data_IF_845285422653
#
_entry.id   IF_845285422653
#
_cell.length_a   1.000
_cell.length_b   1.000
_cell.length_c   1.000
_cell.angle_alpha   90.00
_cell.angle_beta   90.00
_cell.angle_gamma   90.00
#
_symmetry.space_group_name_H-M   'P 1'
#
loop_
_entity.id
_entity.type
_entity.pdbx_description
1 polymer ?
#
# COMPACT_ATOMS: atom_id res chain seq x y z
N UNK A 1 -35.17 -34.44 -8.25
CA UNK A 1 -34.24 -35.48 -8.29
C UNK A 1 -33.13 -34.36 -7.88
N UNK A 2 -32.18 -34.64 -7.19
CA UNK A 2 -30.70 -33.42 -6.61
C UNK A 2 -30.20 -33.94 -7.69
N UNK A 3 -29.22 -33.71 -8.59
CA UNK A 3 -28.18 -33.73 -9.25
C UNK A 3 -27.39 -33.54 -8.25
N UNK A 4 -26.26 -34.71 -7.79
CA UNK A 4 -24.91 -34.42 -7.18
C UNK A 4 -23.39 -34.14 -8.15
N UNK A 5 -23.47 -32.72 -7.98
CA UNK A 5 -22.14 -32.70 -8.81
C UNK A 5 -21.07 -32.47 -8.21
N UNK A 6 -20.48 -33.58 -8.40
CA UNK A 6 -19.53 -33.79 -7.86
C UNK A 6 -18.08 -33.24 -8.41
N UNK A 7 -17.74 -32.29 -7.48
CA UNK A 7 -16.21 -31.67 -7.61
C UNK A 7 -15.07 -32.50 -7.71
N UNK A 8 -14.22 -32.46 -8.69
CA UNK A 8 -12.97 -33.07 -8.74
C UNK A 8 -12.74 -32.84 -8.15
N UNK A 9 -12.51 -33.58 -7.16
CA UNK A 9 -10.98 -33.65 -6.21
C UNK A 9 -9.77 -33.36 -7.29
N UNK A 10 -9.06 -31.76 -6.94
CA UNK A 10 -7.81 -31.42 -6.96
C UNK A 10 -6.85 -32.39 -6.35
N UNK A 11 -5.87 -33.06 -7.45
CA UNK A 11 -4.84 -33.59 -6.64
C UNK A 11 -4.09 -33.77 -5.77
N UNK A 12 -4.00 -34.43 -4.62
CA UNK A 12 -3.37 -33.90 -3.55
C UNK A 12 -1.85 -33.17 -3.28
N UNK A 13 -1.82 -31.74 -3.75
CA UNK A 13 -0.35 -31.27 -4.01
C UNK A 13 0.11 -31.72 -2.60
N UNK A 14 1.41 -32.40 -2.62
CA UNK A 14 2.37 -32.15 -1.60
C UNK A 14 2.57 -31.03 -1.17
N UNK A 15 1.95 -30.26 -0.05
CA UNK A 15 2.48 -29.11 0.85
C UNK A 15 3.62 -29.42 1.84
N UNK A 16 4.42 -30.39 1.64
CA UNK A 16 5.14 -30.46 2.59
C UNK A 16 6.85 -29.61 2.45
N UNK A 17 6.29 -29.56 1.45
CA UNK A 17 7.89 -28.46 0.88
C UNK A 17 7.94 -27.13 0.86
N UNK A 18 6.46 -26.70 1.50
CA UNK A 18 5.81 -25.04 1.80
C UNK A 18 6.58 -24.81 2.94
N UNK A 19 7.43 -23.37 3.47
CA UNK A 19 7.91 -22.85 4.26
C UNK A 19 6.56 -22.78 5.52
N UNK A 20 6.57 -23.06 6.83
CA UNK A 20 5.26 -22.66 7.88
C UNK A 20 5.17 -21.18 7.93
N UNK A 21 5.68 -20.11 6.76
CA UNK A 21 5.32 -18.85 7.00
C UNK A 21 4.26 -18.63 5.48
N UNK A 22 3.93 -19.75 4.64
CA UNK A 22 3.10 -19.51 3.70
C UNK A 22 1.86 -20.55 4.35
N UNK A 23 0.68 -19.89 5.13
CA UNK A 23 -0.40 -20.15 5.43
C UNK A 23 -1.42 -20.68 4.31
N UNK A 24 -1.81 -21.84 4.34
CA UNK A 24 -2.97 -21.71 3.26
C UNK A 24 -4.36 -21.85 3.90
N UNK A 25 -5.00 -21.19 3.39
CA UNK A 25 -6.26 -21.37 3.56
C UNK A 25 -7.72 -21.94 2.56
N UNK A 26 -6.99 -21.70 1.78
CA UNK A 26 -8.07 -22.52 0.35
C UNK A 26 -6.77 -22.84 -0.73
N UNK A 27 -7.10 -24.04 -1.40
CA UNK A 27 -5.93 -24.16 -2.55
C UNK A 27 -5.76 -23.50 -3.67
N UNK A 28 -6.76 -22.79 -3.88
CA UNK A 28 -6.24 -21.53 -4.97
C UNK A 28 -5.25 -20.98 -4.32
N UNK A 29 -4.48 -20.69 -3.00
CA UNK A 29 -3.09 -20.22 -2.81
C UNK A 29 -2.10 -20.54 -3.04
N UNK A 30 -2.34 -22.18 -3.76
CA UNK A 30 -0.99 -22.65 -4.13
C UNK A 30 -0.87 -22.34 -5.50
N UNK A 31 -1.79 -21.65 -6.33
CA UNK A 31 -1.39 -21.57 -7.75
C UNK A 31 -0.82 -19.74 -7.61
N UNK A 32 -1.16 -19.31 -6.07
CA UNK A 32 -0.17 -17.83 -6.21
C UNK A 32 0.93 -18.13 -5.92
N UNK A 33 1.24 -18.97 -4.83
CA UNK A 33 2.64 -19.06 -4.20
C UNK A 33 3.63 -20.18 -4.91
N UNK A 34 2.85 -21.34 -5.91
CA UNK A 34 3.68 -21.78 -6.63
C UNK A 34 4.11 -23.04 -6.21
N UNK A 35 4.84 -24.13 -6.37
CA UNK A 35 5.97 -24.77 -5.95
C UNK A 35 7.07 -24.78 -5.01
N UNK A 36 7.46 -24.06 -5.42
CA UNK A 36 8.92 -23.39 -4.36
C UNK A 36 8.50 -21.87 -3.99
N UNK A 37 7.98 -22.06 -3.05
CA UNK A 37 7.72 -20.50 -2.39
C UNK A 37 9.05 -20.51 -1.23
N UNK A 38 9.14 -18.96 -1.28
CA UNK A 38 10.41 -18.65 -0.64
C UNK A 38 10.28 -17.32 0.28
N UNK A 39 10.41 -16.93 1.27
CA UNK A 39 10.70 -15.77 1.96
C UNK A 39 12.05 -15.44 2.84
N UNK A 40 12.77 -14.53 2.08
CA UNK A 40 14.21 -14.28 2.62
C UNK A 40 14.07 -12.17 3.20
N UNK A 41 15.39 -12.42 4.15
CA UNK A 41 15.77 -11.03 4.44
C UNK A 41 16.50 -10.79 3.66
N UNK A 42 15.74 -9.49 3.00
CA UNK A 42 16.79 -8.49 1.76
C UNK A 42 17.68 -7.67 2.92
N UNK A 43 17.18 -6.72 3.41
CA UNK A 43 18.03 -5.79 3.67
C UNK A 43 17.17 -5.89 5.71
N UNK A 44 18.03 -5.33 6.72
CA UNK A 44 17.87 -5.31 8.12
C UNK A 44 19.04 -3.64 8.34
N UNK A 45 17.51 -2.82 9.47
CA UNK A 45 17.99 -1.96 9.84
C UNK A 45 18.12 -1.80 11.51
N UNK A 46 18.46 -2.17 12.50
CA UNK A 46 17.88 -2.32 13.94
C UNK A 46 17.55 -0.83 14.43
N UNK A 47 18.90 0.17 13.97
CA UNK A 47 18.17 1.37 14.53
C UNK A 47 17.24 2.41 13.89
N UNK A 48 16.87 2.45 12.72
CA UNK A 48 15.93 2.81 11.57
C UNK A 48 14.81 1.79 10.78
N UNK A 49 13.31 2.01 11.43
CA UNK A 49 12.40 1.58 10.84
C UNK A 49 12.16 1.48 9.32
N UNK A 50 13.48 1.61 8.22
CA UNK A 50 13.25 2.09 7.13
C UNK A 50 12.30 1.64 6.16
N UNK A 51 11.85 0.56 6.23
CA UNK A 51 11.04 -0.10 5.32
C UNK A 51 9.56 -0.34 6.13
N UNK A 52 8.75 0.86 6.13
CA UNK A 52 7.40 0.50 6.80
C UNK A 52 6.49 0.79 5.45
N UNK A 53 6.52 2.55 4.76
CA UNK A 53 5.75 2.25 3.31
C UNK A 53 6.18 2.54 1.86
N UNK A 54 5.23 3.02 1.06
CA UNK A 54 5.95 3.83 -0.12
C UNK A 54 6.98 2.70 -0.70
N UNK A 55 6.28 1.07 -1.14
CA UNK A 55 7.29 0.11 -1.49
C UNK A 55 7.17 0.57 -2.98
N UNK A 56 7.97 0.99 -3.82
CA UNK A 56 7.91 1.59 -4.97
C UNK A 56 8.88 0.61 -5.79
N UNK A 57 8.43 0.01 -6.66
CA UNK A 57 9.92 -0.72 -7.07
C UNK A 57 10.09 0.05 -8.80
N UNK A 58 11.09 0.43 -9.41
CA UNK A 58 10.96 1.01 -10.17
C UNK A 58 12.31 0.04 -11.41
N UNK A 59 11.63 -0.55 -12.36
CA UNK A 59 11.26 -1.89 -13.22
C UNK A 59 12.83 -1.30 -14.39
N UNK A 60 12.71 -0.47 -14.74
CA UNK A 60 13.96 0.37 -15.05
C UNK A 60 14.83 0.44 -14.39
N UNK A 61 15.53 0.64 -13.27
CA UNK A 61 16.81 0.41 -13.03
C UNK A 61 16.58 -0.79 -11.49
N UNK A 62 15.72 -1.44 -11.82
CA UNK A 62 16.20 -2.92 -10.39
C UNK A 62 16.21 -1.99 -8.94
N UNK A 63 15.32 -1.04 -9.10
CA UNK A 63 15.83 -0.29 -7.77
C UNK A 63 14.30 -0.64 -7.09
N UNK A 64 14.27 -0.03 -5.49
CA UNK A 64 12.95 -0.44 -4.63
C UNK A 64 13.27 1.33 -4.13
N UNK A 65 12.21 2.01 -3.96
CA UNK A 65 11.89 3.21 -3.10
C UNK A 65 11.29 2.88 -2.07
N UNK A 66 11.31 3.59 -0.97
CA UNK A 66 10.62 3.22 0.45
C UNK A 66 10.61 4.42 1.68
N UNK A 67 9.61 3.72 2.13
CA UNK A 67 9.86 5.54 3.27
C UNK A 67 9.36 4.53 4.58
N UNK A 68 10.31 5.14 5.82
CA UNK A 68 10.43 4.66 7.22
C UNK A 68 9.41 4.81 7.71
N UNK A 69 8.90 4.63 8.83
CA UNK A 69 7.77 4.63 9.74
C UNK A 69 8.60 5.95 9.87
N UNK A 70 7.21 6.64 11.13
CA UNK A 70 8.10 8.09 11.84
C UNK A 70 8.93 7.70 12.93
N UNK A 71 10.39 8.05 13.10
CA UNK A 71 11.08 8.10 13.99
C UNK A 71 11.62 9.70 14.84
N UNK A 72 12.45 9.51 15.79
CA UNK A 72 12.75 10.53 16.24
C UNK A 72 14.24 10.55 16.07
N UNK A 73 14.78 11.45 15.19
CA UNK A 73 16.13 11.40 14.43
C UNK A 73 17.13 11.79 15.70
N UNK A 74 18.52 11.05 15.85
CA UNK A 74 18.98 10.84 16.45
C UNK A 74 20.09 12.04 16.94
N UNK A 75 20.36 13.26 15.99
CA UNK A 75 20.77 14.27 15.86
C UNK A 75 19.96 15.56 15.81
N UNK A 76 18.73 15.53 15.28
CA UNK A 76 18.13 16.79 15.53
C UNK A 76 16.99 16.51 16.65
N UNK A 77 16.69 15.14 17.39
CA UNK A 77 15.50 15.24 18.48
C UNK A 77 14.92 15.68 17.77
N UNK A 78 14.06 15.65 16.35
CA UNK A 78 12.85 15.75 15.85
C UNK A 78 12.39 14.50 15.25
N UNK A 79 11.16 14.27 15.42
CA UNK A 79 10.40 13.51 14.78
C UNK A 79 10.73 13.32 13.00
N UNK A 80 10.92 12.71 12.23
CA UNK A 80 11.41 12.46 10.74
C UNK A 80 11.03 10.98 10.32
N UNK A 81 10.81 11.24 8.74
CA UNK A 81 10.44 10.14 8.01
C UNK A 81 12.11 10.14 6.70
N UNK A 82 12.48 8.86 6.58
CA UNK A 82 13.55 8.96 5.37
C UNK A 82 13.19 8.46 4.12
N UNK A 83 13.30 8.59 3.29
CA UNK A 83 13.24 8.24 1.84
C UNK A 83 14.62 7.39 1.50
N UNK A 84 14.53 6.13 1.50
CA UNK A 84 15.37 4.45 1.24
C UNK A 84 15.30 4.71 -0.52
N UNK A 85 16.39 4.48 -1.20
CA UNK A 85 16.43 4.02 -1.87
C UNK A 85 17.55 2.65 -2.26
N UNK A 86 16.66 1.50 -2.55
CA UNK A 86 17.53 0.31 -2.19
C UNK A 86 17.67 -0.62 -3.78
N UNK A 87 19.06 -0.63 -4.24
CA UNK A 87 19.71 -1.63 -5.16
C UNK A 87 19.30 -3.35 -5.15
N UNK A 88 17.81 -3.85 -5.44
CA UNK A 88 17.40 -5.24 -5.06
C UNK A 88 18.02 -6.26 -6.10
N UNK A 89 19.17 -5.99 -6.72
CA UNK A 89 20.01 -6.61 -7.91
C UNK A 89 21.36 -6.76 -7.15
N UNK A 90 21.88 -5.74 -6.69
CA UNK A 90 22.98 -5.63 -6.31
C UNK A 90 23.39 -7.01 -4.61
N UNK A 91 24.60 -7.26 -5.25
CA UNK A 91 25.15 -8.19 -4.25
C UNK A 91 26.38 -7.71 -3.13
N UNK A 92 26.19 -7.33 -2.01
CA UNK A 92 25.40 -7.56 -1.49
C UNK A 92 24.05 -6.22 -1.81
N UNK A 93 22.75 -6.70 -1.09
CA UNK A 93 22.27 -5.59 -1.67
C UNK A 93 22.17 -4.26 0.07
N UNK A 94 22.19 -3.07 -1.21
CA UNK A 94 22.47 -2.33 -0.59
C UNK A 94 21.21 -1.00 -0.48
N UNK A 95 21.25 -0.06 0.57
CA UNK A 95 20.42 0.90 0.71
C UNK A 95 21.27 2.39 0.90
N UNK A 96 21.01 3.50 0.31
CA UNK A 96 21.01 4.85 0.24
C UNK A 96 19.70 5.78 0.85
N UNK A 97 20.46 6.54 1.46
CA UNK A 97 19.03 8.04 2.13
C UNK A 97 19.08 8.87 0.94
N UNK A 98 17.87 8.94 0.82
CA UNK A 98 17.76 10.49 -0.44
C UNK A 98 17.46 11.59 0.35
N UNK A 99 18.18 12.37 0.03
CA UNK A 99 18.12 13.54 0.76
C UNK A 99 17.14 14.54 -0.19
N UNK A 100 15.53 14.40 0.41
CA UNK A 100 14.27 15.31 -0.59
C UNK A 100 13.77 16.34 0.81
N UNK A 101 13.10 17.17 -0.59
CA UNK A 101 12.07 18.37 0.34
C UNK A 101 10.72 17.90 0.65
N UNK A 102 10.59 16.51 0.64
CA UNK A 102 8.92 16.12 0.76
C UNK A 102 8.72 15.82 2.15
N UNK A 103 8.05 16.81 2.39
CA UNK A 103 7.82 16.76 4.64
C UNK A 103 7.15 15.56 4.73
N UNK A 104 7.60 14.90 5.51
CA UNK A 104 6.97 13.60 6.09
C UNK A 104 6.44 12.36 5.07
N UNK A 105 7.07 12.12 4.24
CA UNK A 105 6.79 11.04 2.93
C UNK A 105 6.40 9.98 3.64
N UNK A 106 4.92 9.52 2.96
CA UNK A 106 4.47 8.50 3.72
C UNK A 106 4.46 7.52 2.52
N UNK A 107 3.12 6.86 1.64
CA UNK A 107 2.86 6.31 0.48
C UNK A 107 2.96 6.82 -0.85
N UNK A 108 3.34 6.36 -1.72
CA UNK A 108 3.86 6.45 -3.34
C UNK A 108 3.61 6.00 -4.18
N UNK A 109 3.10 6.33 -5.49
CA UNK A 109 3.71 5.00 -6.51
C UNK A 109 4.29 5.63 -7.66
N UNK A 110 4.71 4.70 -8.75
CA UNK A 110 4.83 5.01 -9.90
C UNK A 110 4.01 6.05 -10.81
N UNK A 111 5.18 7.31 -11.64
CA UNK A 111 4.40 8.49 -11.66
C UNK A 111 5.40 9.23 -13.37
N UNK A 112 4.97 8.62 -14.31
CA UNK A 112 5.76 9.37 -15.51
C UNK A 112 7.27 8.74 -15.44
N UNK A 113 7.85 9.59 -15.26
CA UNK A 113 9.55 9.05 -15.65
C UNK A 113 10.25 9.63 -13.54
N UNK A 114 9.21 9.63 -12.81
CA UNK A 114 9.41 9.56 -11.43
C UNK A 114 8.58 8.85 -10.55
N UNK A 115 8.47 9.53 -9.17
CA UNK A 115 7.86 9.02 -8.28
C UNK A 115 6.78 9.99 -7.53
N UNK A 116 5.58 9.78 -7.77
CA UNK A 116 4.52 10.70 -6.90
C UNK A 116 4.41 10.29 -5.06
N UNK A 117 4.55 10.85 -4.36
CA UNK A 117 4.87 10.88 -2.90
C UNK A 117 3.36 11.56 -2.22
N UNK A 118 2.90 10.99 -1.58
CA UNK A 118 2.31 11.57 -0.36
C UNK A 118 3.15 12.38 0.69
N UNK A 119 2.80 13.58 0.68
CA UNK A 119 3.58 14.32 1.90
C UNK A 119 2.39 14.65 2.90
N UNK A 120 3.26 13.99 4.38
CA UNK A 120 2.09 14.31 5.27
C UNK A 120 1.96 15.70 5.64
N UNK A 121 3.06 16.10 5.20
CA UNK A 121 3.51 18.03 6.26
C UNK A 121 4.02 17.79 7.73
N UNK A 122 4.35 18.79 8.24
CA UNK A 122 4.65 18.91 9.37
C UNK A 122 3.87 20.05 9.94
N UNK A 123 4.35 20.44 11.28
CA UNK A 123 3.90 22.03 11.48
C UNK A 123 4.05 23.26 11.22
N UNK A 124 4.97 23.13 10.11
CA UNK A 124 5.21 24.14 9.48
C UNK A 124 5.80 23.99 7.86
N UNK A 125 5.47 22.40 7.31
CA UNK A 125 5.45 22.58 5.65
C UNK A 125 3.95 22.11 5.32
N UNK A 126 3.44 22.79 4.70
CA UNK A 126 2.10 21.60 4.16
C UNK A 126 2.17 20.18 3.80
N UNK A 127 1.14 19.83 3.83
CA UNK A 127 0.76 18.11 3.50
C UNK A 127 0.23 18.67 1.76
N UNK A 128 0.26 17.33 1.22
CA UNK A 128 0.19 16.98 -0.63
C UNK A 128 0.59 16.15 -1.19
N UNK A 129 0.57 16.34 -2.50
CA UNK A 129 1.26 15.19 -3.05
C UNK A 129 2.33 15.80 -3.79
N UNK A 130 3.23 14.93 -3.78
CA UNK A 130 4.76 15.21 -4.34
C UNK A 130 5.34 14.52 -5.68
N UNK A 131 5.52 15.24 -6.55
CA UNK A 131 6.04 14.62 -7.76
C UNK A 131 7.86 14.71 -7.40
N UNK A 132 8.62 13.19 -7.02
CA UNK A 132 9.57 13.41 -7.60
C UNK A 132 10.56 12.52 -8.28
N UNK A 133 11.96 12.99 -8.81
CA UNK A 133 12.62 12.46 -9.36
C UNK A 133 13.06 11.17 -8.99
N UNK A 134 13.75 10.03 -9.58
CA UNK A 134 13.79 9.32 -9.39
C UNK A 134 15.44 9.05 -9.35
N UNK A 135 16.29 10.17 -10.32
CA UNK A 135 17.69 10.32 -10.26
C UNK A 135 18.39 11.94 -9.47
N UNK A 136 19.89 11.77 -9.04
CA UNK A 136 19.60 12.94 -8.25
C UNK A 136 19.38 14.21 -9.36
N UNK A 137 19.55 15.20 -8.59
CA UNK A 137 19.74 15.25 -7.11
C UNK A 137 18.29 15.08 -6.45
N UNK A 138 16.93 14.52 -7.03
CA UNK A 138 15.67 14.06 -6.50
C UNK A 138 15.26 15.26 -6.07
N UNK A 139 14.72 16.13 -6.84
CA UNK A 139 13.76 17.04 -6.71
C UNK A 139 12.74 16.52 -6.51
N UNK A 140 11.89 17.15 -6.21
CA UNK A 140 10.57 17.30 -5.44
C UNK A 140 9.35 18.76 -5.74
N UNK A 141 8.69 18.46 -6.51
CA UNK A 141 8.01 19.61 -7.03
C UNK A 141 6.30 19.31 -6.61
N UNK A 142 5.60 20.29 -5.87
CA UNK A 142 4.37 19.66 -4.76
C UNK A 142 3.25 19.91 -6.12
N UNK A 143 2.48 19.06 -6.39
CA UNK A 143 1.41 19.10 -7.15
C UNK A 143 -0.05 19.78 -6.90
N UNK A 144 -0.56 19.28 -5.57
CA UNK A 144 -1.58 20.27 -4.77
C UNK A 144 -1.32 19.92 -3.17
N UNK A 145 -1.98 20.69 -2.30
CA UNK A 145 -1.78 20.51 -0.97
C UNK A 145 -3.03 20.86 -0.26
N UNK A 146 -4.50 21.76 -1.12
CA UNK A 146 -5.06 21.91 -0.60
C UNK A 146 -6.61 21.53 -0.74
N UNK A 147 -7.67 21.83 -0.54
CA UNK A 147 -8.94 21.58 -1.26
C UNK A 147 -10.32 22.48 -0.77
N UNK A 148 -10.52 23.52 -1.37
CA UNK A 148 -11.29 24.53 -1.05
C UNK A 148 -10.08 25.86 -0.17
N UNK A 149 -9.30 25.72 -0.21
CA UNK A 149 -8.31 26.73 0.68
C UNK A 149 -7.93 25.97 1.91
N UNK A 150 -8.53 24.88 2.63
CA UNK A 150 -8.15 23.76 3.46
C UNK A 150 -7.12 22.74 3.32
N UNK A 151 -5.97 23.00 3.93
CA UNK A 151 -4.81 22.24 3.40
C UNK A 151 -5.83 20.32 3.60
N UNK A 152 -5.09 19.46 3.38
CA UNK A 152 -4.95 18.08 3.40
C UNK A 152 -4.80 17.71 4.70
N UNK A 153 -5.25 16.80 5.32
CA UNK A 153 -5.38 16.01 6.88
C UNK A 153 -3.48 16.17 6.74
N UNK A 154 -3.28 14.65 6.46
CA UNK A 154 -1.98 14.28 6.06
C UNK A 154 -2.36 12.66 5.06
N UNK A 155 -2.32 13.39 3.72
CA UNK A 155 -1.87 11.96 2.59
C UNK A 155 -1.39 11.04 2.72
N UNK A 156 -2.37 9.40 3.00
CA UNK A 156 -1.50 8.42 3.66
C UNK A 156 -0.98 7.53 1.97
N UNK A 157 -2.06 7.01 1.77
CA UNK A 157 -1.23 6.27 -0.14
C UNK A 157 -2.14 7.08 -1.22
N UNK A 158 -1.22 6.52 -2.53
CA UNK A 158 -1.99 6.77 -3.46
C UNK A 158 -1.40 5.89 -5.10
N UNK A 159 -2.82 6.48 -5.38
CA UNK A 159 -2.86 5.01 -7.02
C UNK A 159 -3.22 5.99 -7.86
N UNK A 160 -2.27 5.76 -9.42
CA UNK A 160 -2.98 6.49 -10.65
C UNK A 160 -3.95 5.15 -11.49
N UNK A 161 -5.36 6.43 -11.91
CA UNK A 161 -5.89 5.60 -12.91
C UNK A 161 -5.65 5.36 -13.88
N UNK A 162 -5.89 4.85 -14.77
CA UNK A 162 -5.28 4.35 -16.42
C UNK A 162 -5.23 6.41 -17.32
N UNK A 163 -6.66 6.40 -17.17
CA UNK A 163 -6.61 8.08 -17.89
C UNK A 163 -5.73 9.14 -16.76
N UNK A 164 -4.81 9.08 -16.21
CA UNK A 164 -4.03 10.36 -15.50
C UNK A 164 -4.49 10.92 -14.40
N UNK A 165 -5.86 10.33 -14.22
CA UNK A 165 -5.91 10.78 -12.53
C UNK A 165 -5.74 10.65 -11.47
N UNK A 166 -5.22 11.14 -10.20
CA UNK A 166 -4.36 11.01 -9.23
C UNK A 166 -5.57 10.81 -8.12
N UNK A 167 -5.54 9.19 -7.32
CA UNK A 167 -6.52 9.09 -6.63
C UNK A 167 -5.97 8.90 -4.99
N UNK A 168 -6.14 9.25 -4.24
CA UNK A 168 -4.85 9.25 -2.57
C UNK A 168 -6.30 9.19 -1.28
N UNK A 169 -5.67 8.95 -0.46
CA UNK A 169 -6.81 8.64 0.86
C UNK A 169 -5.87 10.00 1.32
N UNK A 170 -6.85 10.33 2.58
CA UNK A 170 -6.21 12.03 3.55
C UNK A 170 -6.68 11.80 4.82
N UNK A 171 -5.84 10.83 5.63
CA UNK A 171 -6.60 9.95 6.96
C UNK A 171 -5.96 11.28 7.82
N UNK A 172 -6.69 11.36 8.87
CA UNK A 172 -5.87 12.45 10.02
C UNK A 172 -4.56 11.80 11.15
N UNK A 173 -3.88 10.77 10.66
CA UNK A 173 -2.56 10.36 11.16
C UNK A 173 -1.76 11.17 11.48
N UNK A 174 -1.13 12.18 10.79
CA UNK A 174 -0.25 13.20 11.50
C UNK A 174 -0.48 14.21 12.27
N UNK A 175 -1.88 14.18 12.69
CA UNK A 175 -2.70 15.40 13.64
C UNK A 175 -2.39 14.05 14.41
N UNK A 176 -3.05 13.05 14.85
CA UNK A 176 -3.15 12.37 16.23
C UNK A 176 -1.57 11.85 16.44
N UNK A 177 -0.61 11.34 15.41
CA UNK A 177 0.95 11.57 15.91
C UNK A 177 1.43 13.09 16.29
N UNK A 178 0.93 13.94 16.25
CA UNK A 178 1.56 15.24 16.57
C UNK A 178 2.78 15.46 15.19
N UNK A 179 2.29 15.22 14.19
CA UNK A 179 3.04 16.12 13.28
C UNK A 179 2.83 17.27 12.41
N UNK A 180 1.55 17.05 12.83
CA UNK A 180 0.26 17.85 12.08
C UNK A 180 -0.74 19.00 12.93
N UNK A 181 -1.35 19.56 12.96
CA UNK A 181 -2.09 20.50 13.40
C UNK A 181 -3.45 19.66 13.16
N UNK A 182 -4.32 20.41 14.26
CA UNK A 182 -6.15 19.44 13.85
C UNK A 182 -6.03 19.92 12.68
N UNK A 183 -6.63 18.83 12.37
CA UNK A 183 -7.40 18.44 10.84
C UNK A 183 -8.64 19.18 10.38
N UNK A 184 -8.92 19.89 9.23
CA UNK A 184 -9.52 20.87 8.76
C UNK A 184 -10.93 20.34 7.52
N UNK A 185 -10.52 19.19 7.13
CA UNK A 185 -11.32 18.13 6.42
C UNK A 185 -11.61 17.19 7.26
N UNK A 186 -12.73 16.20 6.60
CA UNK A 186 -12.72 14.77 6.91
C UNK A 186 -12.20 13.70 6.56
N UNK A 187 -11.75 12.73 7.32
CA UNK A 187 -11.24 11.88 6.77
C UNK A 187 -11.66 11.23 5.33
N UNK A 188 -11.45 11.73 3.90
CA UNK A 188 -11.72 10.88 2.70
C UNK A 188 -11.02 11.06 1.85
N UNK A 189 -11.71 10.23 0.53
CA UNK A 189 -10.95 9.73 -0.36
C UNK A 189 -10.93 11.30 -1.49
N UNK A 190 -9.98 11.34 -2.52
CA UNK A 190 -10.05 12.41 -3.26
C UNK A 190 -9.48 11.84 -4.69
N UNK A 191 -10.37 12.43 -5.91
CA UNK A 191 -9.94 12.10 -7.03
C UNK A 191 -9.47 13.63 -7.47
N UNK A 192 -7.99 13.34 -7.92
CA UNK A 192 -6.99 14.99 -8.86
C UNK A 192 -6.56 14.44 -10.20
N UNK A 193 -7.04 15.38 -11.07
CA UNK A 193 -6.51 15.65 -12.23
C UNK A 193 -5.44 16.66 -11.94
N UNK A 194 -4.55 15.87 -12.84
CA UNK A 194 -2.96 16.82 -13.13
C UNK A 194 -3.41 17.94 -14.05
N UNK A 195 -3.80 17.64 -15.14
CA UNK A 195 -4.57 18.63 -16.12
C UNK A 195 -5.17 19.88 -15.90
N UNK A 196 -6.35 19.56 -15.57
CA UNK A 196 -7.34 20.44 -15.25
C UNK A 196 -7.36 21.37 -13.71
N UNK A 197 -6.48 20.56 -12.76
CA UNK A 197 -6.27 20.93 -11.58
C UNK A 197 -7.45 20.81 -10.45
N UNK A 198 -8.55 19.93 -11.44
CA UNK A 198 -9.65 19.50 -10.69
C UNK A 198 -9.67 18.69 -9.42
N UNK A 199 -9.91 19.06 -8.24
CA UNK A 199 -9.59 18.08 -6.88
C UNK A 199 -11.33 17.36 -6.44
N UNK A 200 -11.59 16.87 -6.05
CA UNK A 200 -13.30 16.10 -6.05
C UNK A 200 -13.10 15.00 -4.91
N UNK A 201 -13.76 15.48 -4.14
CA UNK A 201 -13.87 14.61 -3.25
C UNK A 201 -14.95 13.09 -3.94
N UNK A 202 -14.10 11.75 -3.82
CA UNK A 202 -14.98 10.89 -4.27
C UNK A 202 -15.78 9.47 -3.65
N UNK A 203 -15.37 9.32 -2.19
CA UNK A 203 -15.58 8.32 -1.09
C UNK A 203 -15.31 9.34 0.00
N UNK A 204 -16.53 8.97 0.86
CA UNK A 204 -16.32 9.26 2.57
C UNK A 204 -17.04 8.15 3.41
N UNK A 205 -16.90 8.51 4.29
CA UNK A 205 -17.65 7.76 5.64
C UNK A 205 -16.80 6.30 5.97
N UNK A 206 -15.50 7.01 5.96
CA UNK A 206 -14.28 6.43 6.59
C UNK A 206 -14.28 6.90 8.26
N UNK A 207 -13.14 5.92 8.77
CA UNK A 207 -12.64 5.78 10.29
C UNK A 207 -11.18 6.62 9.73
N UNK A 208 -10.55 5.74 9.19
CA UNK A 208 -9.26 6.26 8.91
C UNK A 208 -8.60 5.77 7.04
N UNK A 209 -9.10 6.16 6.32
CA UNK A 209 -8.83 5.43 5.14
C UNK A 209 -7.47 5.71 4.66
N UNK A 210 -6.76 4.39 4.19
CA UNK A 210 -5.35 3.74 4.45
C UNK A 210 -4.56 3.40 2.92
N UNK A 211 -4.62 2.54 2.61
CA UNK A 211 -4.06 2.41 1.26
C UNK A 211 -5.49 2.10 0.13
N UNK A 212 -5.00 2.45 -0.86
CA UNK A 212 -6.14 2.50 -2.39
C UNK A 212 -5.52 1.69 -3.13
N UNK A 213 -6.20 0.80 -3.82
CA UNK A 213 -6.02 0.03 -4.75
C UNK A 213 -6.97 -0.66 -6.27
N UNK A 214 -6.59 -0.48 -7.56
CA UNK A 214 -7.90 -0.82 -8.24
C UNK A 214 -7.43 -2.13 -8.59
N UNK A 215 -8.76 -3.15 -9.56
CA UNK A 215 -8.72 -3.59 -9.95
C UNK A 215 -8.25 -3.66 -11.65
N UNK A 216 -7.27 -4.98 -12.34
CA UNK A 216 -7.05 -4.47 -13.41
C UNK A 216 -7.70 -3.92 -14.31
N UNK A 217 -8.68 -4.18 -14.58
CA UNK A 217 -9.76 -3.28 -15.08
C UNK A 217 -10.10 -2.05 -14.94
N UNK A 218 -9.38 -2.05 -13.56
CA UNK A 218 -9.90 -0.37 -13.35
C UNK A 218 -11.72 -0.78 -12.86
N UNK A 219 -12.23 -1.20 -12.95
CA UNK A 219 -13.80 -1.17 -12.27
C UNK A 219 -13.90 -1.40 -11.22
N UNK A 220 -13.28 -1.77 -10.15
CA UNK A 220 -12.98 -1.77 -8.92
C UNK A 220 -12.65 -1.14 -8.33
N UNK A 221 -12.19 -0.19 -7.22
CA UNK A 221 -11.53 0.03 -6.75
C UNK A 221 -11.78 -0.60 -4.76
N UNK A 222 -10.47 -0.50 -3.93
CA UNK A 222 -10.61 -1.36 -2.92
C UNK A 222 -9.63 0.63 -1.89
N UNK A 223 -10.46 0.26 -0.82
CA UNK A 223 -9.75 1.26 -0.13
C UNK A 223 -9.79 0.36 1.40
N UNK A 224 -8.77 0.78 2.02
CA UNK A 224 -8.60 -0.24 3.28
C UNK A 224 -9.31 1.17 4.56
N UNK A 225 -9.70 0.71 5.65
CA UNK A 225 -10.36 1.72 6.70
C UNK A 225 -9.43 1.22 7.97
N UNK A 226 -8.54 1.88 8.64
CA UNK A 226 -7.68 1.33 9.29
C UNK A 226 -7.74 1.76 10.89
N UNK A 227 -9.19 2.62 10.79
CA UNK A 227 -9.66 3.42 12.59
C UNK A 227 -9.61 2.30 13.76
N UNK A 228 -9.45 0.85 13.44
CA UNK A 228 -9.11 -0.13 14.53
C UNK A 228 -7.35 0.65 15.63
N UNK A 229 -6.63 1.08 14.77
CA UNK A 229 -5.13 1.51 15.21
C UNK A 229 -5.88 3.42 14.91
N UNK A 230 -6.00 4.15 16.71
CA UNK A 230 -6.20 4.86 16.73
C UNK A 230 -4.56 6.01 16.13
N UNK A 231 -4.02 5.82 15.76
CA UNK A 231 -3.06 6.69 15.56
C UNK A 231 -2.08 7.33 16.58
N UNK A 232 -2.31 6.81 18.17
CA UNK A 232 -1.41 7.43 18.92
C UNK A 232 -1.11 6.23 19.79
N UNK A 233 -0.52 4.82 19.42
CA UNK A 233 -0.18 3.68 19.76
C UNK A 233 -1.36 2.86 20.60
N UNK A 234 -2.46 3.57 20.27
CA UNK A 234 -3.69 2.69 20.91
C UNK A 234 -4.30 2.05 19.92
N UNK A 235 -5.44 1.31 20.82
CA UNK A 235 -6.24 0.43 19.67
C UNK A 235 -7.44 0.28 19.83
N UNK A 236 -8.36 0.41 19.35
CA UNK A 236 -9.94 -0.02 19.50
C UNK A 236 -10.33 -0.79 18.64
N UNK A 237 -11.08 -1.82 19.39
CA UNK A 237 -11.65 -3.14 18.88
C UNK A 237 -13.18 -2.98 18.23
N UNK A 238 -13.70 -1.89 18.64
CA UNK A 238 -15.08 -1.30 17.89
C UNK A 238 -15.14 -0.82 16.47
N UNK A 239 -13.81 -0.89 16.12
CA UNK A 239 -13.46 0.25 14.75
C UNK A 239 -12.96 -0.51 13.47
N UNK A 240 -13.29 -0.07 12.52
CA UNK A 240 -12.85 -1.23 11.19
C UNK A 240 -10.76 -0.93 11.23
N UNK A 241 -11.49 -2.37 10.85
CA UNK A 241 -10.20 -3.29 10.24
C UNK A 241 -10.45 -3.67 9.35
N UNK A 242 -10.74 -2.98 7.87
CA UNK A 242 -11.82 -3.31 7.08
C UNK A 242 -11.27 -2.79 5.40
N UNK A 243 -11.73 -3.69 4.51
CA UNK A 243 -11.20 -3.62 3.35
C UNK A 243 -12.51 -3.35 2.73
N UNK A 244 -12.78 -1.88 2.02
CA UNK A 244 -13.85 -1.64 1.42
C UNK A 244 -14.13 -1.83 -0.21
N UNK A 245 -14.58 -1.84 -0.93
CA UNK A 245 -14.98 -2.02 -2.58
C UNK A 245 -16.06 -1.24 -2.85
N UNK A 246 -15.48 -0.44 -4.34
CA UNK A 246 -16.63 -0.18 -4.92
C UNK A 246 -16.44 0.42 -6.40
N UNK A 247 -17.44 -0.13 -6.99
CA UNK A 247 -17.60 0.02 -8.29
C UNK A 247 -17.50 1.83 -9.01
N UNK A 248 -16.52 1.96 -9.73
CA UNK A 248 -15.92 2.97 -10.66
C UNK A 248 -17.21 3.34 -11.92
N UNK A 249 -17.89 4.21 -11.46
CA UNK A 249 -18.86 4.15 -12.61
C UNK A 249 -18.69 5.43 -13.23
N UNK A 250 -19.32 6.04 -14.28
CA UNK A 250 -19.16 7.37 -15.33
C UNK A 250 -20.66 7.61 -15.35
N UNK A 251 -20.68 9.08 -14.30
CA UNK A 251 -22.17 9.74 -14.39
C UNK A 251 -21.67 11.26 -14.98
N UNK A 252 -22.44 11.56 -16.32
CA UNK A 252 -22.20 13.21 -16.49
C UNK A 252 -20.62 13.39 -16.86
N UNK A 253 -19.91 12.49 -17.35
CA UNK A 253 -18.52 12.06 -18.16
C UNK A 253 -17.78 12.22 -16.88
N UNK A 254 -18.10 11.85 -15.60
CA UNK A 254 -17.14 11.95 -14.33
C UNK A 254 -17.47 10.80 -13.76
N UNK A 255 -15.61 10.41 -12.89
CA UNK A 255 -16.05 8.96 -12.45
C UNK A 255 -16.02 8.88 -11.09
N UNK A 256 -17.26 8.20 -10.87
CA UNK A 256 -17.98 8.32 -9.47
C UNK A 256 -17.90 6.74 -8.99
N UNK A 257 -17.31 6.87 -7.51
CA UNK A 257 -17.24 5.51 -6.73
C UNK A 257 -18.70 5.02 -6.40
N UNK A 258 -19.27 4.01 -6.84
CA UNK A 258 -20.82 3.24 -5.84
C UNK A 258 -20.66 2.32 -5.23
N UNK A 259 -21.35 1.74 -5.22
CA UNK A 259 -21.49 0.21 -4.27
C UNK A 259 -21.44 0.09 -3.50
N UNK A 260 -20.91 1.13 -2.29
CA UNK A 260 -20.13 0.91 -1.60
C UNK A 260 -20.17 -0.48 -0.91
N UNK A 261 -19.44 -1.52 -0.58
CA UNK A 261 -19.54 -2.92 -0.19
C UNK A 261 -18.47 -2.99 0.98
N UNK A 262 -18.11 -4.28 2.08
CA UNK A 262 -17.97 -4.58 2.44
C UNK A 262 -16.83 -5.72 1.74
N UNK A 263 -15.74 -5.36 1.55
CA UNK A 263 -15.13 -6.52 0.85
C UNK A 263 -14.38 -7.98 1.63
N UNK A 264 -13.65 -7.42 2.52
CA UNK A 264 -13.11 -8.31 3.55
C UNK A 264 -12.29 -7.44 5.02
N UNK A 265 -12.44 -8.05 5.88
CA UNK A 265 -11.60 -7.40 7.45
C UNK A 265 -10.58 -8.52 7.85
N UNK A 266 -9.60 -7.86 7.87
CA UNK A 266 -8.34 -8.34 8.77
C UNK A 266 -8.62 -9.08 10.26
N UNK A 267 -8.41 -10.21 10.30
CA UNK A 267 -8.48 -10.83 11.57
C UNK A 267 -7.18 -10.57 12.30
N UNK A 268 -6.06 -9.91 11.66
CA UNK A 268 -5.37 -9.60 12.75
C UNK A 268 -4.82 -8.08 12.21
N UNK A 269 -4.57 -7.32 13.39
CA UNK A 269 -4.19 -5.97 13.23
C UNK A 269 -5.24 -5.46 12.08
N UNK A 270 -4.63 -4.33 11.55
CA UNK A 270 -5.36 -3.22 10.09
C UNK A 270 -5.04 -3.96 8.56
N UNK A 271 -5.82 -4.11 7.81
CA UNK A 271 -5.06 -4.30 6.72
C UNK A 271 -4.78 -2.76 6.12
N UNK A 272 -3.30 -2.39 5.61
CA UNK A 272 -2.70 -1.21 5.81
C UNK A 272 -2.85 -0.82 4.39
N UNK A 273 -1.37 -1.50 3.44
CA UNK A 273 -1.11 -0.91 2.55
C UNK A 273 -1.84 -2.15 1.59
N UNK A 274 -2.04 -2.16 0.32
CA UNK A 274 -3.48 -3.08 -0.40
C UNK A 274 -2.44 -2.69 -1.85
N UNK A 275 -2.05 -4.09 -2.25
CA UNK A 275 -2.47 -4.18 -4.08
C UNK A 275 -3.41 -5.39 -4.71
N UNK A 276 -3.02 -5.36 -6.12
CA UNK A 276 -3.74 -6.66 -6.46
C UNK A 276 -2.77 -6.91 -7.74
N UNK A 277 -3.41 -8.75 -7.72
CA UNK A 277 -2.30 -9.24 -9.21
C UNK A 277 -3.36 -8.88 -10.05
N UNK A 278 -2.65 -9.64 -11.58
CA UNK A 278 -3.16 -9.70 -12.36
C UNK A 278 -4.95 -10.54 -12.70
N UNK A 279 -4.89 -11.52 -11.63
CA UNK A 279 -6.23 -12.20 -11.71
C UNK A 279 -7.15 -12.15 -10.82
N UNK A 280 -6.93 -10.72 -10.09
CA UNK A 280 -8.05 -9.45 -9.48
C UNK A 280 -7.70 -10.02 -7.59
N UNK A 281 -6.96 -10.88 -7.26
CA UNK A 281 -6.78 -11.34 -5.82
C UNK A 281 -6.04 -10.17 -5.34
N UNK A 282 -6.41 -9.44 -4.08
CA UNK A 282 -6.58 -8.40 -3.88
C UNK A 282 -5.49 -9.07 -2.09
N UNK A 283 -4.48 -8.43 -2.14
CA UNK A 283 -3.33 -8.22 -0.96
C UNK A 283 -3.11 -7.21 -0.49
N UNK A 284 -3.42 -7.22 1.05
CA UNK A 284 -3.02 -6.16 2.02
C UNK A 284 -1.82 -6.56 3.15
N UNK A 285 -1.01 -5.79 3.55
CA UNK A 285 -0.07 -5.66 4.56
C UNK A 285 -1.36 -5.34 5.77
N UNK A 286 -0.93 -6.83 6.88
CA UNK A 286 -1.66 -6.81 7.92
C UNK A 286 -1.00 -6.82 8.92
N UNK A 287 -1.72 -7.46 10.43
CA UNK A 287 -1.17 -7.59 11.81
C UNK A 287 0.00 -9.05 11.70
N UNK A 288 -0.01 -9.66 10.99
CA UNK A 288 0.23 -11.09 11.05
C UNK A 288 1.11 -11.39 9.72
N UNK A 289 1.27 -10.22 8.77
CA UNK A 289 2.14 -10.32 7.58
C UNK A 289 1.17 -9.88 6.22
N UNK A 290 1.47 -10.84 5.28
CA UNK A 290 0.28 -10.06 4.06
C UNK A 290 -0.44 -11.06 3.80
N UNK A 291 -2.03 -10.50 3.80
CA UNK A 291 -2.94 -11.60 3.98
C UNK A 291 -3.27 -11.32 2.16
N UNK A 292 -3.82 -12.41 1.94
CA UNK A 292 -4.21 -12.73 0.10
C UNK A 292 -5.58 -13.31 0.29
N UNK A 293 -6.81 -12.44 -0.37
CA UNK A 293 -8.18 -12.34 -0.48
C UNK A 293 -8.02 -12.79 -1.82
N UNK A 294 -9.10 -14.17 -2.59
CA UNK A 294 -9.61 -13.91 -3.81
C UNK A 294 -10.62 -12.55 -4.23
N UNK A 295 -10.86 -12.84 -5.96
CA UNK A 295 -11.66 -11.50 -6.47
C UNK A 295 -13.19 -11.02 -5.51
N UNK A 296 -13.64 -11.96 -4.87
CA UNK A 296 -14.58 -12.65 -4.09
C UNK A 296 -14.43 -12.19 -2.47
N UNK A 297 -13.50 -11.76 -1.67
CA UNK A 297 -13.48 -11.15 -1.12
C UNK A 297 -13.17 -12.72 0.25
N UNK A 298 -13.13 -13.76 -0.45
CA UNK A 298 -12.42 -15.33 0.33
C UNK A 298 -10.77 -15.19 0.81
N UNK A 299 -10.73 -15.55 1.81
CA UNK A 299 -9.13 -15.31 2.27
C UNK A 299 -8.61 -16.53 1.89
N UNK A 300 -7.82 -16.70 0.80
CA UNK A 300 -6.80 -17.82 0.22
C UNK A 300 -6.22 -17.91 0.89
N UNK A 301 -5.01 -17.23 1.73
CA UNK A 301 -3.82 -17.33 2.66
C UNK A 301 -2.87 -16.40 2.75
N UNK A 302 -2.02 -16.78 3.75
CA UNK A 302 -0.95 -15.81 4.87
C UNK A 302 0.03 -15.85 4.01
N UNK A 303 1.14 -14.61 3.56
CA UNK A 303 2.83 -14.98 4.26
C UNK A 303 2.76 -14.07 5.39
N UNK A 304 2.91 -15.31 6.45
CA UNK A 304 3.42 -14.78 7.64
C UNK A 304 4.69 -13.85 7.99
N UNK A 305 4.67 -13.00 8.57
CA UNK A 305 5.93 -11.82 9.44
C UNK A 305 5.82 -11.95 10.77
N UNK A 306 6.60 -11.96 11.33
CA UNK A 306 6.27 -11.81 12.92
C UNK A 306 6.24 -10.21 12.88
N UNK A 307 5.30 -9.59 13.46
CA UNK A 307 5.30 -7.80 13.70
C UNK A 307 4.18 -7.28 12.80
N UNK A 308 3.66 -8.06 11.72
CA UNK A 308 2.88 -8.18 10.30
C UNK A 308 3.28 -6.92 9.51
N UNK A 309 3.09 -6.48 8.47
CA UNK A 309 3.45 -5.74 7.61
C UNK A 309 2.57 -4.58 7.03
N UNK A 310 3.76 -3.62 6.76
CA UNK A 310 3.37 -2.19 6.30
C UNK A 310 2.58 -1.76 4.65
N UNK A 311 2.90 -2.04 4.23
CA UNK A 311 3.31 -2.24 2.89
C UNK A 311 3.92 -3.03 1.90
N UNK A 312 3.74 -3.10 0.52
CA UNK A 312 4.42 -3.80 -0.15
C UNK A 312 4.06 -3.60 -1.32
N UNK A 313 5.02 -4.29 -2.38
CA UNK A 313 4.97 -4.08 -4.07
C UNK A 313 5.77 -5.64 -4.83
N UNK A 314 4.78 -5.56 -6.12
CA UNK A 314 4.97 -6.62 -6.90
C UNK A 314 6.81 -6.11 -7.44
N UNK A 315 7.21 -7.26 -7.63
CA UNK A 315 8.85 -7.32 -8.46
C UNK A 315 8.40 -8.01 -9.89
N UNK A 316 9.31 -7.87 -10.45
CA UNK A 316 9.38 -9.66 -11.33
C UNK A 316 8.99 -10.89 -10.98
N UNK A 317 8.38 -11.64 -12.13
CA UNK A 317 8.60 -12.96 -12.05
C UNK A 317 8.43 -13.09 -10.76
N UNK A 318 6.86 -13.23 -9.98
CA UNK A 318 6.42 -13.88 -8.78
C UNK A 318 6.99 -13.12 -7.54
N UNK A 319 8.26 -12.24 -7.99
CA UNK A 319 8.92 -11.51 -6.40
C UNK A 319 7.61 -10.28 -6.12
N UNK A 320 7.85 -10.59 -4.71
CA UNK A 320 7.38 -9.61 -3.49
C UNK A 320 8.41 -8.37 -2.27
N UNK A 321 8.39 -7.42 -2.64
CA UNK A 321 9.51 -7.02 -1.61
C UNK A 321 7.97 -6.46 0.03
N UNK A 322 8.66 -6.61 1.05
CA UNK A 322 7.38 -6.66 2.00
C UNK A 322 8.31 -5.87 2.97
N UNK A 323 7.41 -4.97 3.42
CA UNK A 323 8.13 -3.89 4.27
C UNK A 323 7.29 -4.09 5.93
N UNK A 324 8.54 -4.45 7.06
CA UNK A 324 8.15 -4.47 8.17
C UNK A 324 9.25 -3.94 9.01
N UNK A 325 8.93 -2.74 8.93
CA UNK A 325 9.70 -1.74 9.99
C UNK A 325 11.42 -1.79 9.84
N UNK A 326 11.91 -2.26 10.29
CA UNK A 326 13.19 -2.73 10.64
C UNK A 326 14.05 -3.60 9.48
N UNK A 327 12.82 -3.95 8.42
CA UNK A 327 13.50 -5.37 7.97
C UNK A 327 12.67 -5.13 6.66
N UNK A 328 13.38 -5.19 5.43
CA UNK A 328 13.05 -5.53 4.25
C UNK A 328 13.16 -7.05 4.30
N UNK A 329 11.85 -7.62 3.54
CA UNK A 329 11.66 -8.49 2.96
C UNK A 329 11.43 -8.81 1.51
N UNK A 330 12.01 -10.62 0.92
CA UNK A 330 11.74 -10.97 -0.59
C UNK A 330 10.67 -11.84 -0.23
N UNK A 331 9.42 -11.56 -0.96
CA UNK A 331 8.54 -13.22 -1.04
C UNK A 331 9.04 -13.51 -2.57
N UNK A 332 9.43 -14.90 -3.10
CA UNK A 332 9.22 -15.63 -4.23
C UNK A 332 8.09 -16.31 -4.13
N UNK A 333 7.02 -15.69 -5.54
CA UNK A 333 5.81 -16.55 -5.28
C UNK A 333 5.47 -17.49 -6.56
N UNK A 334 4.54 -17.31 -7.15
CA UNK A 334 4.87 -18.35 -8.58
C UNK A 334 5.52 -17.54 -9.48
N UNK A 335 5.94 -17.65 -10.57
CA UNK A 335 7.10 -16.96 -11.58
C UNK A 335 5.36 -16.32 -12.75
N UNK A 336 4.21 -17.11 -12.58
CA UNK A 336 3.19 -16.05 -13.36
C UNK A 336 2.75 -15.63 -12.61
N UNK A 337 2.50 -15.10 -11.11
CA UNK A 337 1.87 -13.91 -10.70
C UNK A 337 2.80 -12.61 -11.13
N UNK A 338 1.37 -11.64 -11.29
CA UNK A 338 2.13 -10.54 -11.93
C UNK A 338 0.84 -9.17 -11.03
N UNK A 339 1.98 -8.42 -10.42
CA UNK A 339 1.40 -6.98 -9.69
C UNK A 339 0.18 -6.18 -11.20
N UNK A 340 -1.03 -6.11 -10.86
CA UNK A 340 -2.00 -5.72 -11.19
C UNK A 340 -1.38 -3.74 -11.79
N UNK A 341 -0.80 -3.26 -11.03
CA UNK A 341 -0.17 -1.72 -10.87
C UNK A 341 0.84 -1.74 -12.24
N UNK A 342 1.87 -2.24 -12.36
CA UNK A 342 3.19 -2.41 -13.05
C UNK A 342 2.97 -3.22 -14.64
N UNK A 343 2.15 -4.33 -14.21
CA UNK A 343 2.19 -5.59 -14.69
C UNK A 343 3.16 -6.63 -15.29
N UNK A 344 3.87 -6.42 -14.12
CA UNK A 344 5.24 -7.34 -13.72
C UNK A 344 5.35 -8.55 -12.91
#
# INVERSE_FOLDING_TARGET
MATNVTIPAHPATDTSQIPSAFQIHDNKFLDIIGSTPKLDVLLRNDNVPFAHEASVFVPSTDELFVTSNIFTDPITNKFTIQINKVKVVAHPVTSEIINSTIPMANGAVNHGDGILFCGQGNLTATSGLYQMSIQPPYEANLLVSTFYSREFNSPNDVVIHSDGSIWFTDPSYGSKQGIRPKPQLPNQVYRFDPVTKNARVVADGFGQPNGIAFSPDEKTVYITDTAYTLGDGTTDPTRPSTIYAFDVSIIDGEQFLTNRRVFAMADTGVPDGIKLDMEGNVYAGCGDGINVWSPGGVLLGKILIKDGAANFSFGRNGQMFILNENILWAAQLSRSVKGALLKI
#
